data_IF_450817782358
#
_entry.id   IF_450817782358
#
_cell.length_a   1.000
_cell.length_b   1.000
_cell.length_c   1.000
_cell.angle_alpha   90.00
_cell.angle_beta   90.00
_cell.angle_gamma   90.00
#
_symmetry.space_group_name_H-M   'P 1'
#
loop_
_entity.id
_entity.type
_entity.pdbx_description
1 polymer ?
#
# COMPACT_ATOMS: atom_id res chain seq x y z
N UNK A 1 -9.93 1.68 -0.72
CA UNK A 1 -8.86 1.25 -1.48
C UNK A 1 -7.70 0.68 -0.74
N UNK A 2 -7.28 -0.09 -1.36
CA UNK A 2 -5.57 -0.62 -0.89
C UNK A 2 -4.83 -0.62 -2.09
N UNK A 3 -3.17 -0.27 -1.69
CA UNK A 3 -2.65 -0.11 -2.64
C UNK A 3 -1.02 -1.18 -2.68
N UNK A 4 -0.54 -1.78 -3.17
CA UNK A 4 1.16 -1.53 -3.60
C UNK A 4 1.97 -0.50 -4.23
N UNK A 5 2.65 0.02 -3.97
CA UNK A 5 3.16 1.07 -4.70
C UNK A 5 4.95 0.24 -5.56
N UNK A 6 5.06 0.40 -6.29
CA UNK A 6 6.61 -0.21 -6.25
C UNK A 6 7.32 0.76 -6.80
N UNK A 7 9.02 0.63 -7.12
CA UNK A 7 9.48 1.73 -7.48
C UNK A 7 10.94 1.08 -7.46
N UNK A 8 11.19 0.30 -8.81
CA UNK A 8 11.89 -0.73 -9.09
C UNK A 8 12.09 -1.88 -8.45
N UNK A 9 13.06 -1.87 -7.67
CA UNK A 9 12.92 -2.75 -6.97
C UNK A 9 12.75 -3.10 -5.42
N UNK A 10 12.10 -2.22 -5.25
CA UNK A 10 11.39 -1.69 -3.77
C UNK A 10 9.90 -1.62 -3.72
N UNK A 11 8.98 -1.93 -2.66
CA UNK A 11 8.27 -1.71 -2.53
C UNK A 11 7.94 -0.60 -1.04
N UNK A 12 7.07 -0.02 -1.05
CA UNK A 12 6.48 1.11 -0.17
C UNK A 12 5.49 0.20 1.06
N UNK A 13 6.34 0.02 1.72
CA UNK A 13 5.73 -0.31 3.27
C UNK A 13 5.51 0.47 4.27
N UNK A 14 4.18 0.43 4.77
CA UNK A 14 3.84 1.54 6.28
C UNK A 14 3.43 1.02 7.37
N UNK A 15 4.03 1.21 8.37
CA UNK A 15 3.38 0.72 9.72
C UNK A 15 2.39 1.58 10.64
N UNK A 16 1.06 0.88 11.26
CA UNK A 16 0.17 1.83 11.45
C UNK A 16 0.37 1.62 13.00
N UNK A 17 0.09 2.97 13.99
CA UNK A 17 0.16 2.73 15.24
C UNK A 17 -0.32 1.40 15.79
N UNK A 18 -2.19 1.49 15.64
CA UNK A 18 -2.56 0.72 16.17
C UNK A 18 -2.25 -1.10 15.45
N UNK A 19 -1.33 -1.19 14.84
CA UNK A 19 -1.13 -2.71 14.62
C UNK A 19 -0.16 -2.83 16.01
N UNK A 20 -0.37 -3.67 16.87
CA UNK A 20 0.76 -3.89 17.99
C UNK A 20 1.98 -4.62 17.80
N UNK A 21 2.02 -5.40 16.69
CA UNK A 21 2.87 -6.42 16.56
C UNK A 21 4.11 -5.92 15.55
N UNK A 22 4.13 -4.39 15.40
CA UNK A 22 5.11 -4.05 14.50
C UNK A 22 4.93 -4.33 12.89
N UNK A 23 3.69 -4.93 12.66
CA UNK A 23 4.08 -5.31 11.09
C UNK A 23 3.83 -4.30 10.15
N UNK A 24 4.27 -4.30 8.71
CA UNK A 24 4.23 -3.39 7.99
C UNK A 24 3.20 -4.02 6.84
N UNK A 25 2.45 -2.97 6.19
CA UNK A 25 1.76 -3.16 5.15
C UNK A 25 1.54 -2.33 4.13
N UNK A 26 0.72 -2.71 3.67
CA UNK A 26 0.62 -1.22 2.34
C UNK A 26 -0.33 -0.45 2.58
N UNK A 27 -0.23 0.77 1.94
CA UNK A 27 -1.35 1.64 1.87
C UNK A 27 -2.84 1.35 1.56
N UNK A 28 -3.54 2.19 2.80
CA UNK A 28 -5.10 2.23 2.62
C UNK A 28 -5.70 3.05 2.48
N UNK A 29 -7.41 3.14 2.47
CA UNK A 29 -7.94 4.26 2.62
C UNK A 29 -9.35 4.38 2.00
N UNK A 30 -10.08 5.23 2.58
CA UNK A 30 -11.71 5.31 2.34
C UNK A 30 -11.74 6.01 0.92
N UNK A 31 -12.65 6.13 0.11
CA UNK A 31 -13.21 6.70 -1.12
C UNK A 31 -13.88 7.67 -0.58
N UNK A 32 -13.47 9.21 -1.25
CA UNK A 32 -13.96 10.31 -0.73
C UNK A 32 -15.19 10.33 -1.55
N UNK A 33 -16.26 11.23 -1.31
CA UNK A 33 -17.62 11.83 -2.01
C UNK A 33 -16.70 12.13 -3.20
N UNK A 34 -17.09 11.74 -4.68
CA UNK A 34 -17.01 12.44 -5.98
C UNK A 34 -15.56 11.93 -6.50
N UNK A 35 -15.08 11.05 -5.81
CA UNK A 35 -13.63 10.70 -5.95
C UNK A 35 -13.79 8.74 -6.97
N UNK A 36 -12.65 9.27 -7.71
CA UNK A 36 -13.05 7.58 -8.51
C UNK A 36 -11.86 6.84 -7.73
N UNK A 37 -11.78 5.04 -7.63
CA UNK A 37 -11.13 4.49 -6.99
C UNK A 37 -9.44 4.89 -7.44
N UNK A 38 -9.07 4.90 -8.60
CA UNK A 38 -7.95 6.08 -8.96
C UNK A 38 -7.31 7.14 -8.22
N UNK A 39 -8.53 7.91 -8.34
CA UNK A 39 -8.14 9.31 -7.43
C UNK A 39 -7.88 8.83 -6.46
N UNK A 40 -8.81 8.01 -5.22
CA UNK A 40 -8.67 7.48 -4.30
C UNK A 40 -7.06 7.19 -3.82
N UNK A 41 -6.78 6.20 -4.69
CA UNK A 41 -5.47 5.49 -4.89
C UNK A 41 -4.06 7.44 -4.39
N UNK A 42 -4.57 7.49 -5.67
CA UNK A 42 -3.43 8.50 -5.99
C UNK A 42 -3.03 9.46 -4.59
N UNK A 43 -4.70 10.27 -4.14
CA UNK A 43 -4.69 11.25 -2.84
C UNK A 43 -4.43 10.39 -1.76
N UNK A 44 -4.31 8.91 -1.57
CA UNK A 44 -3.87 8.73 0.08
C UNK A 44 -2.24 8.07 0.29
N UNK A 45 -2.08 7.61 -1.20
CA UNK A 45 -0.53 7.95 -1.19
C UNK A 45 -0.17 9.08 -0.82
N UNK A 46 -0.18 9.84 -1.79
CA UNK A 46 0.69 11.28 -1.29
C UNK A 46 0.31 11.69 0.03
N UNK A 47 -1.15 11.91 0.61
CA UNK A 47 -1.09 11.89 1.58
C UNK A 47 -0.54 11.75 2.67
N UNK A 48 -0.30 10.29 2.92
CA UNK A 48 0.03 9.57 3.74
C UNK A 48 1.73 9.55 3.96
N UNK A 49 2.36 9.41 2.49
CA UNK A 49 3.72 9.24 2.17
C UNK A 49 4.28 10.21 1.64
N UNK A 50 4.05 11.43 1.16
CA UNK A 50 4.44 12.29 -0.09
C UNK A 50 4.39 11.89 -1.13
N UNK A 51 4.09 10.56 -1.95
CA UNK A 51 4.74 9.82 -2.74
C UNK A 51 3.47 10.55 -4.21
N UNK A 52 3.93 10.44 -5.17
CA UNK A 52 3.31 10.71 -6.05
C UNK A 52 3.42 8.78 -7.27
N UNK A 53 2.20 8.74 -7.16
CA UNK A 53 2.01 7.09 -8.44
C UNK A 53 1.58 7.49 -9.28
N UNK A 54 1.49 6.71 -10.37
CA UNK A 54 0.96 6.58 -11.68
C UNK A 54 0.46 4.71 -12.19
N UNK A 55 0.23 4.76 -13.41
CA UNK A 55 0.26 3.28 -13.90
C UNK A 55 -0.53 2.46 -12.53
N UNK A 56 -2.37 3.65 -12.44
CA UNK A 56 -2.77 2.80 -10.92
C UNK A 56 -3.79 1.48 -12.00
N UNK A 57 -3.66 0.24 -11.50
CA UNK A 57 -4.48 -0.73 -11.97
C UNK A 57 -4.99 -1.73 -11.39
N UNK A 58 -6.22 -2.14 -11.59
CA UNK A 58 -6.79 -2.90 -10.29
C UNK A 58 -6.00 -4.28 -10.20
N UNK A 59 -6.13 -4.99 -9.10
CA UNK A 59 -5.57 -6.02 -9.06
C UNK A 59 -6.52 -7.30 -8.28
N UNK A 60 -7.30 -6.96 -7.40
CA UNK A 60 -8.18 -7.45 -6.97
C UNK A 60 -9.14 -6.95 -5.33
N UNK A 61 -9.99 -7.96 -5.16
CA UNK A 61 -11.08 -7.54 -3.94
C UNK A 61 -11.03 -8.22 -3.07
N UNK A 62 -11.42 -7.74 -1.56
CA UNK A 62 -11.47 -8.77 -0.73
C UNK A 62 -12.90 -8.09 0.20
N UNK A 63 -13.68 -8.97 0.88
CA UNK A 63 -14.62 -8.37 1.68
C UNK A 63 -13.91 -8.13 2.96
N UNK A 64 -14.43 -7.45 3.62
CA UNK A 64 -13.76 -7.22 4.74
C UNK A 64 -14.78 -7.06 6.50
N UNK A 65 -14.95 -7.85 7.17
CA UNK A 65 -16.40 -7.64 8.04
C UNK A 65 -16.27 -6.63 8.71
N UNK A 66 -15.23 -6.16 9.44
CA UNK A 66 -14.78 -5.61 10.33
C UNK A 66 -14.71 -3.89 10.22
N UNK A 67 -15.55 -3.09 9.94
CA UNK A 67 -16.75 -3.30 10.21
C UNK A 67 -17.07 -4.03 8.43
N UNK A 68 -18.70 -3.65 7.83
CA UNK A 68 -18.62 -4.08 6.74
C UNK A 68 -18.11 -3.23 5.46
N UNK A 69 -17.17 -3.47 4.79
CA UNK A 69 -15.90 -2.80 3.64
C UNK A 69 -15.23 -3.89 2.48
N UNK A 70 -15.85 -3.42 1.45
CA UNK A 70 -14.78 -4.47 0.49
C UNK A 70 -13.57 -3.68 0.33
N UNK A 71 -12.54 -4.20 0.43
CA UNK A 71 -11.42 -3.93 0.01
C UNK A 71 -10.84 -3.85 -1.34
N UNK A 72 -11.09 -2.64 -2.21
CA UNK A 72 -10.67 -3.08 -3.88
C UNK A 72 -8.87 -2.45 -4.07
N UNK A 73 -7.80 -3.66 -4.01
CA UNK A 73 -7.05 -4.05 -4.19
C UNK A 73 -6.27 -2.91 -5.55
N UNK A 74 -4.95 -2.26 -5.96
CA UNK A 74 -4.50 -1.52 -6.80
C UNK A 74 -3.13 -1.94 -6.74
N UNK A 75 -2.64 -1.96 -8.02
CA UNK A 75 -0.56 -2.12 -7.59
C UNK A 75 -0.81 -0.45 -8.81
N UNK A 76 0.24 0.29 -8.13
CA UNK A 76 1.04 1.26 -8.30
C UNK A 76 2.28 1.55 -9.14
N UNK A 77 2.67 2.68 -9.60
CA UNK A 77 4.16 3.05 -9.95
C UNK A 77 4.45 4.17 -9.50
N UNK A 78 5.58 4.43 -8.33
CA UNK A 78 5.83 4.96 -8.05
C UNK A 78 6.65 5.83 -9.43
N UNK A 79 6.73 8.01 -9.11
CA UNK A 79 6.34 8.52 -10.22
C UNK A 79 7.69 9.62 -9.47
N UNK A 80 7.22 10.02 -8.48
CA UNK A 80 8.00 11.41 -7.52
C UNK A 80 7.74 11.42 -6.29
N UNK A 81 8.58 12.17 -5.88
CA UNK A 81 8.10 12.48 -3.87
C UNK A 81 8.95 12.23 -3.72
N UNK A 82 9.71 12.98 -2.21
CA UNK A 82 10.01 12.14 -1.19
C UNK A 82 9.56 11.70 0.04
N UNK A 83 9.78 10.20 0.31
CA UNK A 83 9.53 9.47 1.29
C UNK A 83 9.23 10.19 2.50
N UNK A 84 7.68 10.62 2.78
CA UNK A 84 7.57 11.76 4.49
C UNK A 84 6.59 11.18 5.32
N UNK A 85 6.69 10.10 5.54
CA UNK A 85 5.43 9.49 6.38
C UNK A 85 4.98 10.63 6.94
N UNK A 86 3.41 10.72 7.33
CA UNK A 86 2.47 11.42 7.44
C UNK A 86 2.09 10.86 9.29
N UNK A 87 3.09 11.17 10.22
CA UNK A 87 3.26 10.76 11.90
C UNK A 87 1.63 10.66 12.28
N UNK A 88 0.54 11.47 11.93
CA UNK A 88 -0.84 11.58 12.31
C UNK A 88 -1.15 10.13 12.12
N UNK A 89 -0.64 9.48 10.96
CA UNK A 89 -1.55 8.35 10.42
C UNK A 89 -0.81 7.23 10.48
N UNK A 90 0.69 7.09 10.72
CA UNK A 90 1.56 6.02 10.18
C UNK A 90 2.61 6.39 11.18
N UNK A 91 2.79 4.92 11.93
CA UNK A 91 4.27 5.04 12.19
C UNK A 91 5.50 5.06 12.02
N UNK A 92 5.60 4.33 10.57
CA UNK A 92 6.56 4.18 9.17
C UNK A 92 6.39 4.29 8.50
N UNK A 93 7.27 4.28 7.60
CA UNK A 93 6.96 4.03 6.12
C UNK A 93 8.37 3.94 5.89
N UNK A 94 8.63 2.81 5.01
CA UNK A 94 10.02 2.10 4.15
C UNK A 94 10.19 1.68 2.48
N UNK A 95 11.14 2.39 2.04
CA UNK A 95 10.75 0.93 1.19
C UNK A 95 12.12 0.40 1.54
N UNK A 96 11.41 -1.14 0.62
CA UNK A 96 11.87 -2.68 1.21
C UNK A 96 12.53 -3.17 -0.33
N UNK A 97 12.93 -3.55 0.18
CA UNK A 97 13.68 -4.67 -1.26
C UNK A 97 13.57 -6.14 -0.99
N UNK A 98 13.56 -7.09 -1.55
CA UNK A 98 12.58 -8.81 -1.22
C UNK A 98 13.70 -9.58 -0.46
N UNK A 99 14.87 -8.80 -0.38
CA UNK A 99 16.12 -9.74 0.37
C UNK A 99 15.72 -8.59 2.24
N UNK A 100 15.15 -7.96 2.06
CA UNK A 100 15.29 -6.92 3.50
C UNK A 100 14.01 -6.54 4.10
N UNK A 101 13.07 -7.58 3.81
CA UNK A 101 11.69 -7.56 4.51
C UNK A 101 11.52 -7.15 5.91
N UNK A 102 10.41 -6.62 6.57
CA UNK A 102 10.16 -6.84 7.96
C UNK A 102 8.97 -7.86 8.01
N UNK A 103 8.65 -7.63 9.30
CA UNK A 103 7.02 -8.58 9.26
C UNK A 103 6.19 -7.80 8.60
N UNK A 104 5.41 -8.75 7.82
CA UNK A 104 4.43 -8.30 6.81
C UNK A 104 2.87 -9.08 7.73
N UNK A 105 2.39 -7.80 6.70
CA UNK A 105 1.02 -8.33 7.25
C UNK A 105 0.21 -10.01 6.74
N UNK A 106 -0.55 -10.12 7.80
CA UNK A 106 -0.34 -11.65 7.48
C UNK A 106 -1.16 -12.51 6.47
N UNK A 107 -0.92 -13.52 5.87
CA UNK A 107 -1.16 -14.43 4.97
C UNK A 107 -2.94 -14.19 5.21
N UNK A 108 -3.08 -14.47 3.66
CA UNK A 108 -4.82 -14.77 3.68
C UNK A 108 -5.42 -13.04 3.76
N UNK A 109 -4.90 -12.00 3.84
CA UNK A 109 -5.35 -10.33 3.47
C UNK A 109 -5.04 -10.09 2.25
N UNK A 110 -5.72 -9.27 1.64
CA UNK A 110 -5.25 -8.49 0.56
C UNK A 110 -4.16 -7.97 0.20
N UNK A 111 -4.01 -7.76 1.36
CA UNK A 111 -2.33 -6.68 1.78
C UNK A 111 -1.65 -7.35 1.65
N UNK A 112 -1.47 -8.74 2.54
CA UNK A 112 -0.47 -9.61 2.18
C UNK A 112 -0.36 -10.47 0.37
N UNK A 113 -1.40 -10.38 0.11
CA UNK A 113 -1.46 -10.72 -1.26
C UNK A 113 -0.62 -8.99 -2.62
N UNK A 114 -1.34 -8.82 -2.49
CA UNK A 114 -0.39 -6.97 -2.98
C UNK A 114 1.20 -7.55 -2.85
N UNK A 115 1.40 -7.39 -1.45
CA UNK A 115 3.00 -7.66 -1.42
C UNK A 115 3.31 -8.79 -1.78
N UNK A 116 2.84 -9.48 -1.83
CA UNK A 116 3.40 -11.45 -2.44
C UNK A 116 3.61 -10.60 -4.13
N UNK A 117 2.76 -10.53 -4.68
CA UNK A 117 2.21 -9.94 -6.26
C UNK A 117 3.67 -9.12 -6.84
N UNK A 118 3.63 -8.02 -6.13
CA UNK A 118 4.31 -6.66 -6.59
C UNK A 118 6.23 -7.38 -5.87
N UNK A 119 6.51 -8.32 -5.42
CA UNK A 119 7.53 -9.07 -4.70
C UNK A 119 8.20 -9.99 -6.03
N UNK A 120 6.57 -10.66 -6.52
CA UNK A 120 7.42 -11.17 -7.95
C UNK A 120 7.59 -10.50 -9.09
N UNK A 121 6.57 -9.20 -8.95
CA UNK A 121 6.97 -8.32 -10.21
C UNK A 121 8.89 -7.67 -10.04
N UNK A 122 9.04 -7.60 -8.74
CA UNK A 122 10.39 -7.35 -8.98
C UNK A 122 11.92 -8.05 -9.05
N UNK A 123 11.15 -9.78 -8.67
CA UNK A 123 12.55 -10.77 -8.77
C UNK A 123 12.22 -10.58 -10.50
N UNK A 124 11.14 -11.01 -11.29
CA UNK A 124 11.19 -11.43 -12.68
C UNK A 124 11.83 -10.03 -13.60
N UNK A 125 12.80 -9.33 -13.17
CA UNK A 125 13.64 -7.87 -13.61
C UNK A 125 14.64 -8.44 -14.76
#
# INVERSE_FOLDING_TARGET
>A
VIVAVRSQDKILLAQHPRHKTGMYTVIAGFVEAGETLEQCVAREVEEETGVKVANIRYFDSQPWAFPSNLMMGFLADYVSGELKPDYEELSDAIWATSDQLPELAPEGTIARALIDHTLTLMVDR
#
